data_IF_702928576299
#
_entry.id   IF_702928576299
#
_cell.length_a   1.000
_cell.length_b   1.000
_cell.length_c   1.000
_cell.angle_alpha   90.00
_cell.angle_beta   90.00
_cell.angle_gamma   90.00
#
_symmetry.space_group_name_H-M   'P 1'
#
loop_
_entity.id
_entity.type
_entity.pdbx_description
1 polymer ?
#
# COMPACT_ATOMS: atom_id res chain seq x y z
N UNK A 1 19.78 -19.68 33.68
CA UNK A 1 19.75 -18.40 33.59
C UNK A 1 19.09 -17.86 31.90
N UNK A 2 18.27 -17.12 32.39
CA UNK A 2 17.32 -16.64 31.18
C UNK A 2 18.10 -15.41 30.63
N UNK A 3 18.99 -15.26 29.40
CA UNK A 3 19.27 -13.95 28.70
C UNK A 3 18.51 -13.37 28.30
N UNK A 4 17.62 -12.56 28.75
CA UNK A 4 16.73 -11.84 28.36
C UNK A 4 17.34 -10.80 27.35
N UNK A 5 17.76 -10.95 26.13
CA UNK A 5 18.20 -9.66 24.68
C UNK A 5 17.04 -9.36 25.25
N UNK A 6 17.38 -8.09 25.71
CA UNK A 6 16.22 -6.87 25.60
C UNK A 6 16.51 -6.18 23.94
N UNK A 7 15.60 -6.65 23.08
CA UNK A 7 15.32 -5.88 21.54
C UNK A 7 15.58 -4.25 21.82
N UNK A 8 16.59 -3.23 21.60
CA UNK A 8 16.38 -1.52 21.65
C UNK A 8 15.37 -2.17 20.96
N UNK A 9 14.38 -1.12 21.30
CA UNK A 9 13.53 -0.86 20.64
C UNK A 9 13.65 0.57 19.75
N UNK A 10 13.76 0.24 18.37
CA UNK A 10 14.13 1.38 17.28
C UNK A 10 13.50 2.37 17.65
N UNK A 11 14.37 3.34 17.57
CA UNK A 11 13.82 4.85 18.12
C UNK A 11 12.98 4.78 16.65
N UNK A 12 11.78 4.90 17.06
CA UNK A 12 11.19 5.20 15.75
C UNK A 12 10.93 6.85 14.86
N UNK A 13 11.22 6.88 13.69
CA UNK A 13 11.29 8.09 12.78
C UNK A 13 10.20 8.72 13.53
N UNK A 14 11.10 9.96 13.50
CA UNK A 14 10.19 11.38 13.71
C UNK A 14 9.47 11.44 12.36
N UNK A 15 8.37 12.70 12.89
CA UNK A 15 7.65 13.03 11.87
C UNK A 15 8.54 13.35 10.36
N UNK A 16 8.98 14.31 10.89
CA UNK A 16 9.89 14.60 9.72
C UNK A 16 10.61 13.66 8.95
N UNK A 17 11.44 13.13 9.60
CA UNK A 17 12.27 11.21 9.09
C UNK A 17 11.54 10.80 8.41
N UNK A 18 10.27 10.68 8.93
CA UNK A 18 9.26 9.61 8.28
C UNK A 18 8.44 10.41 6.64
N UNK A 19 8.37 11.56 6.89
CA UNK A 19 7.85 12.46 5.50
C UNK A 19 9.13 12.60 5.13
N UNK A 20 10.34 12.61 4.84
CA UNK A 20 12.00 12.52 3.85
C UNK A 20 11.85 11.22 3.60
N UNK A 21 11.49 10.27 4.17
CA UNK A 21 12.16 8.98 3.95
C UNK A 21 10.87 8.42 2.56
N UNK A 22 9.73 8.97 2.82
CA UNK A 22 8.55 8.39 1.57
C UNK A 22 7.91 9.54 0.55
N UNK A 23 9.04 10.82 0.99
CA UNK A 23 8.86 11.59 -0.28
C UNK A 23 7.47 12.78 -0.21
N UNK A 24 6.74 12.80 1.13
CA UNK A 24 5.31 12.79 1.83
C UNK A 24 5.83 14.79 1.31
N UNK A 25 6.67 14.92 1.18
CA UNK A 25 6.30 16.70 0.97
C UNK A 25 6.13 17.09 -0.67
N UNK A 26 6.90 16.19 -1.32
CA UNK A 26 6.82 16.12 -2.82
C UNK A 26 5.03 15.49 -3.54
N UNK A 27 5.10 14.69 -2.65
CA UNK A 27 3.56 13.91 -2.47
C UNK A 27 2.20 15.21 -2.31
N UNK A 28 2.63 15.83 -1.18
CA UNK A 28 1.57 16.61 -1.03
C UNK A 28 1.68 18.14 -2.06
N UNK A 29 2.72 18.61 -2.17
CA UNK A 29 2.99 19.59 -3.76
C UNK A 29 2.04 18.75 -4.83
N UNK A 30 2.26 17.41 -4.79
CA UNK A 30 1.48 17.22 -6.06
C UNK A 30 -0.01 16.62 -5.63
N UNK A 31 -0.20 16.82 -4.72
CA UNK A 31 -2.06 16.68 -4.27
C UNK A 31 -2.43 18.06 -4.53
N UNK A 32 -1.62 18.99 -4.29
CA UNK A 32 -2.14 20.72 -3.85
C UNK A 32 -2.42 20.77 -5.34
N UNK A 33 -1.18 20.23 -6.33
CA UNK A 33 -1.54 20.74 -7.60
C UNK A 33 -2.33 19.49 -8.54
N UNK A 34 -3.00 19.02 -7.46
CA UNK A 34 -4.25 18.14 -8.39
C UNK A 34 -5.92 18.25 -8.18
N UNK A 35 -5.51 18.92 -6.44
CA UNK A 35 -6.62 20.28 -5.93
C UNK A 35 -7.07 21.12 -7.06
N UNK A 36 -5.99 21.88 -7.12
CA UNK A 36 -5.86 23.38 -8.51
C UNK A 36 -6.61 22.49 -9.91
N UNK A 37 -5.69 21.40 -10.15
CA UNK A 37 -6.92 20.93 -12.02
C UNK A 37 -8.24 20.67 -11.83
N UNK A 38 -8.27 19.99 -10.28
CA UNK A 38 -9.87 18.98 -10.66
C UNK A 38 -10.62 20.10 -10.08
N UNK A 39 -10.31 21.80 -9.66
CA UNK A 39 -11.27 23.02 -9.82
C UNK A 39 -11.99 23.56 -10.84
N UNK A 40 -11.41 23.01 -11.89
CA UNK A 40 -11.54 23.59 -13.12
C UNK A 40 -12.16 22.49 -13.91
N UNK A 41 -12.53 21.52 -13.73
CA UNK A 41 -13.37 20.13 -13.79
C UNK A 41 -15.03 20.35 -13.76
N UNK A 42 -16.18 20.13 -14.66
CA UNK A 42 -17.19 20.16 -13.93
C UNK A 42 -18.19 18.97 -14.68
N UNK A 43 -19.14 18.67 -14.27
CA UNK A 43 -19.92 16.99 -14.56
C UNK A 43 -19.21 15.99 -14.54
N UNK A 44 -19.43 15.23 -15.77
CA UNK A 44 -18.89 13.68 -15.92
C UNK A 44 -19.78 12.33 -14.78
N UNK A 45 -18.76 11.70 -14.84
CA UNK A 45 -19.28 10.43 -13.64
C UNK A 45 -18.12 9.37 -14.07
N UNK A 46 -17.95 8.81 -12.83
CA UNK A 46 -17.26 7.71 -12.50
C UNK A 46 -17.73 7.06 -10.91
N UNK A 47 -17.31 5.60 -11.30
CA UNK A 47 -18.54 4.48 -10.43
C UNK A 47 -18.96 5.00 -9.25
N UNK A 48 -18.13 5.93 -8.82
CA UNK A 48 -18.41 6.18 -7.09
C UNK A 48 -18.73 7.76 -7.03
N UNK A 49 -18.79 8.48 -8.29
CA UNK A 49 -19.06 9.91 -8.11
C UNK A 49 -19.96 10.34 -8.94
N UNK A 50 -20.89 11.04 -8.87
CA UNK A 50 -21.79 11.53 -9.72
C UNK A 50 -21.71 12.97 -11.07
N UNK A 51 -20.45 13.32 -10.37
CA UNK A 51 -19.55 14.68 -11.00
C UNK A 51 -18.08 14.40 -10.60
N UNK A 52 -17.75 15.62 -11.42
CA UNK A 52 -16.12 16.25 -10.49
C UNK A 52 -16.28 17.13 -9.74
N UNK A 53 -17.40 17.68 -9.55
CA UNK A 53 -17.06 18.54 -7.97
C UNK A 53 -17.60 17.93 -6.95
N UNK A 54 -18.55 16.58 -6.76
CA UNK A 54 -18.40 15.61 -5.71
C UNK A 54 -17.01 14.78 -5.59
N UNK A 55 -16.36 14.75 -6.57
CA UNK A 55 -14.87 14.00 -6.46
C UNK A 55 -14.09 15.30 -5.95
N UNK A 56 -13.85 16.03 -6.21
CA UNK A 56 -13.30 17.56 -5.84
C UNK A 56 -13.59 17.50 -4.50
N UNK A 57 -15.05 17.78 -3.75
CA UNK A 57 -15.23 18.03 -2.54
C UNK A 57 -14.64 16.74 -1.91
N UNK A 58 -14.81 15.44 -2.03
CA UNK A 58 -14.12 14.68 -1.42
C UNK A 58 -12.52 14.34 -1.58
N UNK A 59 -11.99 14.73 -2.25
CA UNK A 59 -10.95 14.52 -2.33
C UNK A 59 -10.21 15.62 -1.41
N UNK A 60 -10.44 16.87 -1.19
CA UNK A 60 -10.22 17.99 -1.22
C UNK A 60 -10.55 18.11 0.86
N UNK A 61 -11.41 17.35 1.21
CA UNK A 61 -11.88 16.93 2.31
C UNK A 61 -10.86 15.94 3.29
N UNK A 62 -10.45 15.46 2.00
CA UNK A 62 -9.22 13.82 2.56
C UNK A 62 -8.13 14.65 2.65
N UNK A 63 -7.84 15.16 1.75
CA UNK A 63 -6.57 15.88 1.54
C UNK A 63 -6.30 16.95 2.40
N UNK A 64 -6.72 17.79 3.33
CA UNK A 64 -6.52 18.14 4.39
C UNK A 64 -6.87 17.73 5.61
N UNK A 65 -7.62 16.96 6.03
CA UNK A 65 -7.58 15.12 6.92
C UNK A 65 -6.11 15.40 7.25
N UNK A 66 -5.66 14.34 6.32
CA UNK A 66 -4.10 13.62 6.19
C UNK A 66 -3.05 14.81 6.15
N UNK A 67 -2.91 15.90 5.75
CA UNK A 67 -2.17 16.96 6.31
C UNK A 67 -2.10 17.08 7.67
N UNK A 68 -3.00 17.46 8.27
CA UNK A 68 -2.75 17.80 9.36
C UNK A 68 -2.70 16.01 10.41
N UNK A 69 -2.68 15.73 9.99
CA UNK A 69 -2.23 13.73 11.02
C UNK A 69 -1.10 13.91 11.40
N UNK A 70 -0.87 13.08 12.83
CA UNK A 70 0.33 12.35 12.85
C UNK A 70 1.10 11.76 12.20
N UNK A 71 0.36 10.56 11.79
CA UNK A 71 -0.04 9.29 11.24
C UNK A 71 -1.06 9.49 9.97
N UNK A 72 -0.26 9.85 8.79
CA UNK A 72 -1.39 10.25 7.39
C UNK A 72 -1.53 8.83 7.06
N UNK A 73 -2.41 8.65 6.58
CA UNK A 73 -3.37 7.28 5.77
C UNK A 73 -3.56 7.81 4.27
N UNK A 74 -2.71 7.39 3.51
CA UNK A 74 -2.90 7.57 1.81
C UNK A 74 -3.26 6.53 1.57
N UNK A 75 -4.30 5.98 1.92
CA UNK A 75 -5.04 4.31 1.64
C UNK A 75 -6.17 4.56 0.56
N UNK A 76 -7.13 5.78 0.62
CA UNK A 76 -7.98 6.47 -0.10
C UNK A 76 -7.42 7.59 -1.74
N UNK A 77 -6.05 7.95 -1.13
CA UNK A 77 -5.24 8.63 -3.04
C UNK A 77 -4.89 7.95 -2.93
N UNK A 78 -4.46 6.32 -2.58
CA UNK A 78 -4.07 5.32 -3.40
C UNK A 78 -4.97 4.46 -4.72
N UNK A 79 -6.02 4.70 -4.13
CA UNK A 79 -7.57 4.27 -4.62
C UNK A 79 -7.63 5.26 -6.13
N UNK A 80 -8.30 6.48 -5.51
CA UNK A 80 -8.45 7.38 -6.43
C UNK A 80 -7.59 7.99 -7.25
N UNK A 81 -6.41 7.72 -7.44
CA UNK A 81 -5.02 7.71 -8.52
C UNK A 81 -4.95 6.45 -9.08
N UNK A 82 -5.16 5.40 -8.73
CA UNK A 82 -4.72 3.98 -9.63
C UNK A 82 -5.16 4.47 -10.51
N UNK A 83 -4.43 3.77 -11.90
CA UNK A 83 -4.84 3.51 -13.44
C UNK A 83 -6.32 3.29 -13.36
N UNK A 84 -6.84 4.18 -14.43
CA UNK A 84 -8.55 4.08 -14.80
C UNK A 84 -9.28 4.26 -13.88
N UNK A 85 -9.09 5.10 -12.61
CA UNK A 85 -9.71 4.93 -11.35
C UNK A 85 -10.42 6.35 -11.41
N UNK A 86 -10.70 6.92 -10.79
CA UNK A 86 -11.63 7.96 -10.34
C UNK A 86 -11.35 9.41 -11.09
N UNK A 87 -9.64 9.37 -10.41
CA UNK A 87 -9.32 10.66 -11.30
C UNK A 87 -8.97 10.92 -12.93
N UNK A 88 -8.54 9.56 -13.45
CA UNK A 88 -8.64 9.40 -14.66
C UNK A 88 -10.19 9.50 -15.42
N UNK A 89 -11.38 9.21 -14.88
CA UNK A 89 -12.68 9.20 -14.93
C UNK A 89 -12.75 10.84 -15.84
N UNK A 90 -12.29 12.01 -14.70
CA UNK A 90 -12.45 13.05 -14.79
C UNK A 90 -11.41 13.81 -15.75
N UNK A 91 -10.54 13.32 -15.17
CA UNK A 91 -9.53 14.43 -15.72
C UNK A 91 -8.73 14.15 -17.17
N UNK A 92 -8.70 12.42 -17.45
CA UNK A 92 -8.57 11.70 -19.03
C UNK A 92 -7.03 12.29 -19.17
N UNK A 93 -6.61 12.74 -20.76
CA UNK A 93 -4.98 13.04 -20.46
C UNK A 93 -4.63 14.00 -20.13
N UNK A 94 -5.08 15.25 -19.39
CA UNK A 94 -4.66 16.39 -18.89
C UNK A 94 -4.25 15.87 -17.90
N UNK A 95 -4.66 15.11 -16.62
CA UNK A 95 -4.40 14.87 -15.51
C UNK A 95 -3.40 13.83 -15.43
N UNK A 96 -3.39 12.52 -17.03
CA UNK A 96 -2.51 11.57 -16.90
C UNK A 96 -0.81 11.28 -16.32
N UNK A 97 -0.35 12.58 -16.28
CA UNK A 97 1.21 12.68 -16.04
C UNK A 97 0.75 12.98 -14.71
N UNK A 98 0.09 14.00 -14.02
CA UNK A 98 -0.17 14.28 -12.81
C UNK A 98 -0.40 12.83 -11.55
N UNK A 99 -1.61 12.61 -12.37
CA UNK A 99 -2.44 11.49 -11.96
C UNK A 99 -1.11 10.07 -11.61
N UNK A 100 -0.48 9.67 -12.38
CA UNK A 100 0.53 8.41 -13.01
C UNK A 100 1.54 9.28 -11.57
N UNK A 101 1.81 10.46 -11.31
CA UNK A 101 3.23 10.68 -10.67
C UNK A 101 2.78 10.51 -9.09
N UNK A 102 1.93 11.06 -8.93
CA UNK A 102 1.03 10.63 -7.56
C UNK A 102 1.05 9.22 -7.16
N UNK A 103 0.18 8.52 -8.02
CA UNK A 103 0.33 7.01 -8.19
C UNK A 103 1.19 6.14 -7.70
N UNK A 104 2.29 6.41 -8.16
CA UNK A 104 3.56 6.50 -8.32
C UNK A 104 3.97 6.46 -6.83
N UNK A 105 3.90 7.77 -5.73
CA UNK A 105 4.47 7.75 -4.45
C UNK A 105 3.68 6.88 -3.56
N UNK A 106 2.49 7.17 -3.99
CA UNK A 106 1.22 6.44 -2.61
C UNK A 106 1.44 5.00 -3.04
N UNK A 107 1.79 4.22 -4.11
CA UNK A 107 1.71 2.96 -3.73
C UNK A 107 3.01 2.84 -3.58
N UNK A 108 4.13 3.65 -3.58
CA UNK A 108 5.78 3.12 -2.99
C UNK A 108 5.08 3.20 -1.17
N UNK A 109 5.02 4.14 -1.10
CA UNK A 109 4.11 4.44 0.57
C UNK A 109 3.07 3.02 0.87
N UNK A 110 2.32 2.83 -0.01
CA UNK A 110 1.40 1.58 0.97
C UNK A 110 1.91 0.37 0.94
N UNK A 111 2.69 -0.47 -0.18
CA UNK A 111 3.57 -1.43 -0.43
C UNK A 111 4.95 -1.43 0.74
N UNK A 112 5.09 -0.12 2.07
CA UNK A 112 5.75 -0.11 3.00
C UNK A 112 4.65 0.20 3.95
N UNK A 113 3.45 -0.23 4.30
CA UNK A 113 2.82 0.31 5.21
C UNK A 113 1.61 -0.37 5.54
N UNK A 114 1.29 -1.31 4.63
CA UNK A 114 0.09 -2.08 4.99
C UNK A 114 0.78 -3.57 3.78
N UNK A 115 0.03 -4.18 3.66
CA UNK A 115 -0.27 -5.87 2.78
C UNK A 115 -0.74 -5.45 1.77
N UNK A 116 -0.18 -6.04 0.90
CA UNK A 116 -0.81 -5.37 -0.49
C UNK A 116 -0.63 -7.18 -1.36
N UNK A 117 -1.25 -7.79 -2.49
CA UNK A 117 -1.53 -9.26 -2.72
C UNK A 117 -0.10 -9.07 -3.52
N UNK A 118 0.78 -10.60 -3.62
CA UNK A 118 1.67 -10.12 -4.28
C UNK A 118 3.28 -10.04 -3.55
N UNK A 119 2.65 -9.53 -2.51
CA UNK A 119 4.20 -8.69 -1.75
C UNK A 119 5.24 -10.02 -1.11
N UNK A 120 5.88 -9.87 -1.06
CA UNK A 120 7.44 -11.29 -0.90
C UNK A 120 7.76 -10.37 0.24
N UNK A 121 7.40 -11.30 1.80
CA UNK A 121 7.94 -10.64 2.84
C UNK A 121 8.86 -11.90 3.84
N UNK A 122 9.53 -11.58 4.93
CA UNK A 122 9.99 -12.67 5.28
C UNK A 122 9.79 -12.09 7.03
N UNK A 123 9.51 -13.39 7.87
CA UNK A 123 9.70 -13.07 9.41
C UNK A 123 10.42 -14.18 9.88
N UNK A 124 11.69 -14.04 11.07
CA UNK A 124 11.97 -14.82 11.54
C UNK A 124 12.54 -15.67 11.04
N UNK A 125 13.54 -15.23 9.36
CA UNK A 125 14.31 -16.47 8.79
C UNK A 125 13.40 -16.85 7.25
N UNK A 126 12.35 -16.96 7.80
CA UNK A 126 10.86 -17.77 6.73
C UNK A 126 10.54 -16.90 5.90
N UNK A 127 10.50 -17.19 4.46
CA UNK A 127 10.38 -16.28 3.39
C UNK A 127 8.39 -16.63 2.89
N UNK A 128 7.73 -15.63 2.75
CA UNK A 128 6.56 -15.77 2.34
C UNK A 128 5.60 -14.84 1.18
N UNK A 129 4.62 -15.18 0.75
CA UNK A 129 4.03 -14.28 -0.17
C UNK A 129 2.81 -14.29 0.24
N UNK A 130 2.10 -12.47 0.19
CA UNK A 130 0.98 -12.11 0.27
C UNK A 130 -0.30 -12.76 -0.54
N UNK A 131 -0.80 -13.94 -0.05
CA UNK A 131 -2.08 -14.25 -1.21
C UNK A 131 -2.98 -13.84 -1.05
N UNK A 132 -4.19 -13.80 -2.17
CA UNK A 132 -5.62 -13.72 -1.94
C UNK A 132 -6.49 -14.50 -1.87
N UNK A 133 -6.80 -14.32 -0.91
CA UNK A 133 -8.09 -14.95 0.01
C UNK A 133 -9.65 -14.45 -0.84
N UNK A 134 -10.75 -15.04 -0.56
CA UNK A 134 -12.14 -15.12 -0.71
C UNK A 134 -12.57 -14.03 0.00
N UNK A 135 -11.71 -13.58 1.53
CA UNK A 135 -12.53 -12.89 2.36
C UNK A 135 -11.78 -11.56 2.67
N UNK A 136 -11.05 -11.43 1.08
CA UNK A 136 -10.05 -10.13 1.24
C UNK A 136 -11.14 -9.34 1.06
N UNK A 137 -11.01 -7.96 1.54
CA UNK A 137 -11.54 -6.66 1.41
C UNK A 137 -10.54 -6.02 1.00
N UNK A 138 -11.24 -4.45 -0.04
CA UNK A 138 -10.00 -3.92 -0.97
C UNK A 138 -9.31 -3.39 -0.10
N UNK A 139 -9.08 -3.32 1.43
CA UNK A 139 -8.69 -2.51 2.78
C UNK A 139 -7.87 -3.29 3.64
N UNK A 140 -8.36 -4.97 3.60
CA UNK A 140 -8.18 -6.36 4.34
C UNK A 140 -7.57 -7.35 3.27
N UNK A 141 -6.21 -7.30 3.37
CA UNK A 141 -5.59 -8.57 3.22
C UNK A 141 -4.53 -8.47 4.02
N UNK A 142 -3.96 -9.99 4.10
CA UNK A 142 -2.38 -10.38 4.65
C UNK A 142 -2.77 -11.78 4.96
N UNK A 143 -2.99 -12.19 4.26
CA UNK A 143 -2.94 -14.26 4.15
C UNK A 143 -1.55 -13.70 3.49
N UNK A 144 -0.83 -14.54 4.51
CA UNK A 144 0.69 -14.84 4.20
C UNK A 144 0.68 -16.81 3.76
N UNK A 145 1.27 -16.75 2.33
CA UNK A 145 1.09 -18.02 2.37
C UNK A 145 3.00 -18.66 2.17
N UNK A 146 3.40 -19.13 3.30
CA UNK A 146 5.19 -19.56 3.51
C UNK A 146 5.74 -20.30 2.41
N UNK A 147 6.52 -20.46 2.55
CA UNK A 147 7.65 -20.98 1.13
C UNK A 147 8.16 -22.20 1.87
N UNK A 148 7.21 -22.96 1.97
CA UNK A 148 6.98 -24.37 2.49
C UNK A 148 6.36 -25.54 1.26
N UNK A 149 6.95 -26.49 1.45
CA UNK A 149 6.53 -28.38 1.23
C UNK A 149 4.76 -28.30 1.10
N UNK A 150 4.90 -27.63 2.33
CA UNK A 150 2.95 -27.76 2.92
C UNK A 150 2.04 -26.47 1.96
N UNK A 151 1.23 -27.54 1.25
CA UNK A 151 0.38 -26.46 0.74
C UNK A 151 -0.50 -25.40 2.01
N UNK A 152 -0.67 -26.50 3.15
CA UNK A 152 -1.72 -25.57 3.99
C UNK A 152 -1.22 -24.43 5.15
N UNK A 153 0.29 -23.94 5.39
CA UNK A 153 0.77 -23.46 5.62
C UNK A 153 0.98 -21.96 5.29
N UNK A 154 -0.51 -21.13 6.18
CA UNK A 154 -0.53 -20.04 5.33
C UNK A 154 -0.89 -19.40 7.10
N UNK A 155 -0.68 -18.38 7.10
CA UNK A 155 -0.53 -17.14 8.49
C UNK A 155 -1.86 -16.06 8.26
N UNK A 156 -2.87 -16.02 9.01
CA UNK A 156 -3.51 -14.42 8.76
C UNK A 156 -2.61 -13.35 9.82
N UNK A 157 -2.50 -12.34 8.92
CA UNK A 157 -1.82 -11.26 9.04
C UNK A 157 -2.60 -10.22 9.01
N UNK A 158 -4.02 -10.49 8.49
CA UNK A 158 -4.90 -9.33 8.36
C UNK A 158 -4.85 -8.11 9.50
N UNK A 159 -4.93 -7.07 9.09
CA UNK A 159 -4.62 -5.84 9.28
C UNK A 159 -3.83 -5.67 10.94
N UNK A 160 -3.02 -6.81 11.01
CA UNK A 160 -1.49 -6.64 11.80
C UNK A 160 -0.29 -6.34 11.00
N UNK A 161 0.03 -5.67 9.70
CA UNK A 161 1.52 -4.83 9.23
C UNK A 161 1.85 -4.64 10.00
N UNK A 162 1.41 -3.38 11.06
CA UNK A 162 2.25 -2.86 12.39
C UNK A 162 2.67 -3.95 13.16
N UNK A 163 1.92 -5.08 13.30
CA UNK A 163 2.38 -5.72 14.56
C UNK A 163 3.52 -7.07 13.74
N UNK A 164 3.37 -6.99 12.36
CA UNK A 164 4.27 -8.16 11.34
C UNK A 164 5.90 -7.26 11.64
N UNK A 165 5.38 -5.80 11.42
CA UNK A 165 7.17 -5.11 11.17
C UNK A 165 7.14 -4.97 12.66
N UNK A 166 7.15 -5.00 13.82
CA UNK A 166 7.24 -5.03 15.11
C UNK A 166 7.99 -6.38 15.49
N UNK A 167 7.64 -7.56 14.32
CA UNK A 167 8.00 -8.57 15.30
C UNK A 167 9.47 -9.03 14.64
N UNK A 168 9.77 -8.19 13.49
CA UNK A 168 11.40 -8.14 12.69
C UNK A 168 10.46 -8.42 11.48
N UNK A 169 9.25 -8.53 11.21
CA UNK A 169 8.70 -8.98 9.61
C UNK A 169 9.69 -8.07 8.84
N UNK A 170 9.96 -8.08 7.41
CA UNK A 170 10.46 -8.04 6.40
C UNK A 170 9.51 -7.48 5.37
N UNK A 171 9.13 -6.42 4.05
CA UNK A 171 9.35 -6.65 2.84
C UNK A 171 10.93 -7.07 2.39
N UNK A 172 10.70 -7.88 1.41
CA UNK A 172 11.49 -8.44 1.27
C UNK A 172 11.97 -8.04 -0.51
N UNK A 173 12.62 -8.26 -1.46
CA UNK A 173 13.61 -8.29 -3.05
C UNK A 173 12.47 -8.90 -3.64
N UNK A 174 11.14 -8.11 -4.50
CA UNK A 174 10.40 -8.32 -5.11
C UNK A 174 10.73 -9.52 -5.83
N UNK A 175 11.68 -9.64 -7.03
CA UNK A 175 12.38 -10.61 -7.26
C UNK A 175 13.38 -11.63 -6.82
N UNK A 176 13.06 -12.12 -5.48
CA UNK A 176 13.01 -13.05 -4.06
C UNK A 176 12.50 -14.36 -5.07
N UNK A 177 13.30 -15.41 -5.52
CA UNK A 177 13.06 -16.83 -6.00
C UNK A 177 12.55 -17.83 -4.63
N UNK A 178 11.39 -18.20 -4.20
CA UNK A 178 10.98 -19.32 -3.62
C UNK A 178 11.61 -20.58 -3.67
N UNK A 179 11.62 -21.39 -2.82
CA UNK A 179 12.19 -22.76 -3.00
C UNK A 179 11.01 -23.73 -3.18
N UNK A 180 9.74 -23.62 -2.76
CA UNK A 180 8.81 -24.09 -2.67
C UNK A 180 7.36 -23.86 -3.67
N UNK A 181 7.37 -22.36 -3.29
CA UNK A 181 6.06 -22.10 -4.00
C UNK A 181 6.53 -21.02 -5.35
N UNK A 182 5.09 -20.63 -6.26
CA UNK A 182 5.48 -19.74 -7.05
C UNK A 182 5.24 -17.97 -6.37
N UNK A 183 5.11 -17.21 -7.20
CA UNK A 183 4.81 -15.72 -6.72
C UNK A 183 3.07 -15.57 -6.69
N UNK A 184 2.72 -16.39 -6.64
CA UNK A 184 0.83 -16.40 -6.76
C UNK A 184 0.62 -17.39 -4.97
N UNK A 185 1.72 -18.32 -4.84
CA UNK A 185 1.49 -18.94 -3.23
C UNK A 185 0.80 -20.60 -3.99
N UNK A 186 0.87 -20.74 -5.26
CA UNK A 186 0.71 -21.89 -5.74
C UNK A 186 2.00 -22.81 -5.64
N UNK A 187 1.53 -24.19 -4.96
CA UNK A 187 2.96 -24.99 -4.81
C UNK A 187 3.82 -25.17 -6.38
N UNK A 188 5.32 -25.44 -6.49
CA UNK A 188 6.00 -25.46 -7.50
C UNK A 188 5.56 -27.56 -7.58
N UNK A 189 5.06 -27.30 -9.15
CA UNK A 189 5.38 -28.63 -9.50
C UNK A 189 7.07 -29.41 -9.16
N UNK A 190 6.64 -30.47 -8.58
CA UNK A 190 7.99 -31.28 -8.62
C UNK A 190 8.22 -31.81 -9.73
N UNK A 191 9.42 -31.53 -10.90
CA UNK A 191 9.47 -32.23 -11.90
C UNK A 191 9.96 -33.90 -11.39
N UNK A 192 8.84 -34.73 -12.14
CA UNK A 192 9.03 -36.09 -12.00
C UNK A 192 10.47 -36.21 -13.04
#
# INVERSE_FOLDING_TARGET
>A
MFNRIFKKKSKGLSKIEYWKKWKLFELFSDLHLAEKMLSEFKGGYSGKFSSAEEFYNAFVEHLYEIEKDNVADFTQIWYWFAPTCEWDDFTGKQGEKLGNRIFERVNNWKKNHDFVHGTKVSLDGEFGVVIKSELDEPNFCGIIRWDSNKESDNEDWRGMFGTFINQGGLIIDQNHQFEFINDDGTLKKLNE
#
